data_IF_982928348723
#
_entry.id   IF_982928348723
#
_cell.length_a   1.000
_cell.length_b   1.000
_cell.length_c   1.000
_cell.angle_alpha   90.00
_cell.angle_beta   90.00
_cell.angle_gamma   90.00
#
_symmetry.space_group_name_H-M   'P 1'
#
loop_
_entity.id
_entity.type
_entity.pdbx_description
1 polymer ?
#
# COMPACT_ATOMS: atom_id res chain seq x y z
N UNK A 1 -19.78 13.63 19.41
CA UNK A 1 -19.80 12.27 19.90
C UNK A 1 -20.87 12.09 18.30
N UNK A 2 -20.66 10.89 17.90
CA UNK A 2 -21.55 9.90 16.58
C UNK A 2 -22.03 9.11 17.29
N UNK A 3 -23.99 9.80 16.95
CA UNK A 3 -24.64 8.39 17.37
C UNK A 3 -24.45 7.35 17.12
N UNK A 4 -24.85 5.98 17.73
CA UNK A 4 -25.21 4.49 17.40
C UNK A 4 -25.58 4.56 15.53
N UNK A 5 -26.25 5.61 15.01
CA UNK A 5 -27.17 5.71 13.95
C UNK A 5 -26.26 6.10 13.05
N UNK A 6 -25.64 6.81 13.36
CA UNK A 6 -24.45 7.51 12.85
C UNK A 6 -22.89 6.59 11.98
N UNK A 7 -22.79 6.17 13.24
CA UNK A 7 -21.66 4.58 13.40
C UNK A 7 -22.00 3.53 12.56
N UNK A 8 -23.76 3.32 12.56
CA UNK A 8 -24.17 2.14 11.49
C UNK A 8 -24.25 2.45 9.95
N UNK A 9 -24.66 3.48 9.75
CA UNK A 9 -24.53 3.73 8.76
C UNK A 9 -23.04 4.00 7.85
N UNK A 10 -22.01 4.72 8.71
CA UNK A 10 -20.56 4.65 8.17
C UNK A 10 -20.25 3.28 7.73
N UNK A 11 -20.71 2.18 8.98
CA UNK A 11 -20.22 0.91 8.50
C UNK A 11 -20.49 -0.18 7.30
N UNK A 12 -22.19 0.63 6.90
CA UNK A 12 -22.86 -0.06 6.12
C UNK A 12 -22.35 0.78 4.81
N UNK A 13 -21.96 1.74 4.48
CA UNK A 13 -21.21 2.50 3.49
C UNK A 13 -19.64 2.01 2.87
N UNK A 14 -18.97 1.68 3.93
CA UNK A 14 -17.51 0.98 4.34
C UNK A 14 -17.81 -0.39 3.65
N UNK A 15 -18.83 -1.48 4.32
CA UNK A 15 -19.06 -2.58 3.93
C UNK A 15 -19.68 -2.66 1.93
N UNK A 16 -20.68 -1.83 2.03
CA UNK A 16 -20.88 -1.49 0.53
C UNK A 16 -19.66 -1.55 -0.56
N UNK A 17 -18.85 -0.15 -0.07
CA UNK A 17 -17.61 -0.30 -1.08
C UNK A 17 -17.15 -1.27 -1.15
N UNK A 18 -16.60 -2.12 -0.03
CA UNK A 18 -15.62 -3.26 -0.20
C UNK A 18 -16.54 -4.62 -0.79
N UNK A 19 -17.65 -4.48 -1.04
CA UNK A 19 -18.43 -5.54 -1.22
C UNK A 19 -18.56 -5.38 -3.02
N UNK A 20 -18.33 -3.74 -3.59
CA UNK A 20 -18.53 -3.26 -4.49
C UNK A 20 -17.38 -3.86 -5.62
N UNK A 21 -16.10 -4.14 -5.47
CA UNK A 21 -15.36 -4.82 -6.06
C UNK A 21 -15.27 -6.21 -6.30
N UNK A 22 -14.79 -6.98 -7.61
CA UNK A 22 -14.61 -8.24 -7.90
C UNK A 22 -13.14 -8.41 -8.37
N UNK A 23 -12.49 -9.39 -8.00
CA UNK A 23 -11.21 -9.76 -8.66
C UNK A 23 -11.45 -10.65 -10.03
N UNK A 24 -10.32 -10.71 -10.86
CA UNK A 24 -10.26 -12.00 -11.46
C UNK A 24 -9.63 -13.12 -10.79
N UNK A 25 -9.67 -14.39 -11.56
CA UNK A 25 -9.62 -15.52 -11.08
C UNK A 25 -7.78 -15.35 -10.78
N UNK A 26 -6.50 -14.74 -11.41
CA UNK A 26 -5.62 -14.48 -10.79
C UNK A 26 -5.48 -13.95 -9.50
N UNK A 27 -5.94 -13.16 -9.84
CA UNK A 27 -5.27 -12.13 -8.32
C UNK A 27 -6.28 -12.71 -7.21
N UNK A 28 -7.63 -13.82 -7.19
CA UNK A 28 -8.27 -14.42 -6.44
C UNK A 28 -7.13 -15.45 -5.83
N UNK A 29 -6.89 -16.04 -7.09
CA UNK A 29 -5.86 -16.95 -6.14
C UNK A 29 -4.61 -16.27 -6.02
N UNK A 30 -3.64 -15.76 -6.34
CA UNK A 30 -2.23 -14.72 -5.67
C UNK A 30 -3.13 -14.86 -4.02
N UNK A 31 -4.74 -14.38 -3.47
CA UNK A 31 -4.77 -13.88 -2.37
C UNK A 31 -4.96 -15.00 -1.76
N UNK A 32 -5.40 -16.38 -2.22
CA UNK A 32 -5.33 -17.55 -1.29
C UNK A 32 -3.90 -17.77 -1.31
N UNK A 33 -2.74 -17.38 -2.04
CA UNK A 33 -1.34 -17.76 -1.63
C UNK A 33 -1.19 -16.87 -0.66
N UNK A 34 -1.59 -15.75 -0.58
CA UNK A 34 -1.32 -14.71 0.30
C UNK A 34 -1.55 -15.18 2.03
N UNK A 35 -3.27 -15.63 2.04
CA UNK A 35 -3.56 -15.89 3.12
C UNK A 35 -2.77 -17.56 3.93
N UNK A 36 -2.13 -18.25 2.67
CA UNK A 36 -1.49 -19.70 3.39
C UNK A 36 0.02 -19.59 3.53
N UNK A 37 0.27 -18.09 2.87
CA UNK A 37 1.55 -17.60 3.56
C UNK A 37 1.72 -17.17 5.23
N UNK A 38 0.66 -16.52 5.23
CA UNK A 38 0.29 -15.55 6.43
C UNK A 38 0.20 -14.14 5.61
N UNK A 39 0.44 -14.05 5.18
CA UNK A 39 0.71 -12.72 4.43
C UNK A 39 -0.86 -11.71 4.14
N UNK A 40 -1.04 -10.45 5.38
CA UNK A 40 -2.43 -9.70 4.78
C UNK A 40 -2.31 -9.49 3.67
N UNK A 41 -3.61 -10.03 3.06
CA UNK A 41 -3.55 -9.44 1.28
C UNK A 41 -4.35 -7.94 1.74
N UNK A 42 -4.00 -6.99 0.84
CA UNK A 42 -5.04 -5.93 0.66
C UNK A 42 -6.39 -6.70 0.12
N UNK A 43 -7.52 -5.21 0.70
CA UNK A 43 -9.26 -5.77 0.17
C UNK A 43 -9.01 -5.78 -1.05
N UNK A 44 -10.34 -6.55 -1.71
CA UNK A 44 -10.34 -6.14 -3.23
C UNK A 44 -10.78 -4.21 -3.55
N UNK A 45 -11.22 -4.04 -2.91
CA UNK A 45 -11.78 -2.43 -2.90
C UNK A 45 -10.71 -1.47 -2.52
N UNK A 46 -9.65 -2.00 -1.59
CA UNK A 46 -7.97 -0.92 -1.41
C UNK A 46 -7.01 -1.22 -2.72
N UNK A 47 -7.34 -2.80 -3.16
CA UNK A 47 -6.87 -3.06 -4.89
C UNK A 47 -7.11 -1.82 -5.24
N UNK A 48 -8.51 -1.92 -5.97
CA UNK A 48 -8.79 -0.92 -6.92
C UNK A 48 -8.80 0.46 -6.50
N UNK A 49 -8.00 0.90 -5.45
CA UNK A 49 -7.98 2.37 -5.20
C UNK A 49 -6.73 2.67 -5.43
N UNK A 50 -5.79 1.48 -4.95
CA UNK A 50 -4.23 1.43 -5.57
C UNK A 50 -4.16 1.55 -7.31
N UNK A 51 -4.35 1.09 -7.28
CA UNK A 51 -4.79 0.95 -9.30
C UNK A 51 -5.30 2.25 -9.66
N UNK A 52 -6.26 3.02 -9.02
CA UNK A 52 -6.41 4.42 -9.27
C UNK A 52 -4.91 5.23 -9.12
N UNK A 53 -4.55 4.96 -7.93
CA UNK A 53 -3.29 5.75 -7.71
C UNK A 53 -2.38 5.59 -8.78
N UNK A 54 -2.12 4.59 -8.62
CA UNK A 54 -1.12 4.39 -9.92
C UNK A 54 -1.29 4.56 -11.27
N UNK A 55 -3.07 5.02 -11.33
CA UNK A 55 -2.86 5.53 -12.57
C UNK A 55 -3.20 6.91 -12.95
N UNK A 56 -3.38 8.03 -11.97
CA UNK A 56 -3.54 9.13 -11.47
C UNK A 56 -2.10 9.92 -11.09
N UNK A 57 -1.20 8.88 -10.29
CA UNK A 57 0.44 9.76 -10.42
C UNK A 57 1.18 9.39 -11.35
N UNK A 58 0.49 9.22 -12.73
CA UNK A 58 1.44 8.97 -13.74
C UNK A 58 1.75 7.48 -14.27
N UNK A 59 2.13 6.37 -13.48
CA UNK A 59 2.28 5.21 -13.26
C UNK A 59 3.34 4.18 -13.77
N UNK A 60 4.13 4.83 -14.17
CA UNK A 60 5.76 4.85 -14.73
C UNK A 60 7.14 3.87 -14.25
N UNK A 61 7.18 4.65 -12.87
CA UNK A 61 7.57 4.05 -11.42
C UNK A 61 7.14 4.22 -10.67
N UNK A 62 6.37 3.31 -9.77
CA UNK A 62 6.12 2.69 -8.72
C UNK A 62 7.00 1.71 -7.66
N UNK A 63 7.32 2.24 -6.32
CA UNK A 63 7.67 1.47 -5.29
C UNK A 63 6.90 0.98 -4.15
N UNK A 64 7.05 0.07 -4.02
CA UNK A 64 6.09 -0.89 -3.00
C UNK A 64 6.61 -1.68 -1.92
N UNK A 65 6.71 -1.44 -0.95
CA UNK A 65 7.24 -2.05 0.92
C UNK A 65 5.95 -2.81 1.41
N UNK A 66 6.60 -3.94 0.84
CA UNK A 66 5.85 -5.24 0.91
C UNK A 66 4.94 -5.99 0.10
N UNK A 67 5.72 -7.08 -0.63
CA UNK A 67 5.65 -7.01 -1.80
C UNK A 67 4.34 -8.65 -1.33
N UNK A 68 3.98 -9.29 -0.32
CA UNK A 68 3.07 -10.51 0.02
C UNK A 68 3.39 -11.27 -0.86
N UNK A 69 2.07 -11.99 -1.22
CA UNK A 69 1.87 -12.85 -2.51
C UNK A 69 1.32 -12.06 -3.82
N UNK A 70 1.64 -10.74 -3.85
CA UNK A 70 1.60 -10.13 -5.20
C UNK A 70 -0.22 -9.66 -5.12
N UNK A 71 -0.74 -9.43 -4.43
CA UNK A 71 -1.77 -9.17 -4.73
C UNK A 71 -2.09 -7.62 -4.62
N UNK A 72 -1.77 -6.88 -3.80
CA UNK A 72 -1.46 -5.70 -4.48
C UNK A 72 -0.43 -5.01 -5.10
N UNK A 73 -0.06 -5.61 -5.78
CA UNK A 73 1.36 -5.52 -7.17
C UNK A 73 0.62 -5.90 -8.30
N UNK A 74 -0.24 -6.78 -8.32
CA UNK A 74 -1.06 -7.12 -9.40
C UNK A 74 -2.30 -5.60 -9.62
N UNK A 75 -2.66 -5.26 -9.25
CA UNK A 75 -3.58 -4.11 -8.87
C UNK A 75 -2.69 -2.78 -9.58
N UNK A 76 -1.69 -2.72 -8.70
CA UNK A 76 -0.33 -1.77 -9.05
C UNK A 76 -0.61 -1.38 -10.71
N UNK A 77 -0.07 -2.54 -11.21
CA UNK A 77 0.42 -3.25 -12.15
C UNK A 77 -0.74 -3.17 -13.17
N UNK A 78 -2.12 -3.32 -12.88
CA UNK A 78 -3.27 -2.75 -14.17
C UNK A 78 -3.30 -1.43 -14.14
N UNK A 79 -3.01 -0.39 -13.40
CA UNK A 79 -3.22 0.96 -13.08
C UNK A 79 -2.19 1.51 -13.53
N UNK A 80 -1.10 1.31 -13.71
CA UNK A 80 0.05 2.02 -14.24
C UNK A 80 -0.10 1.46 -15.92
N UNK A 81 1.21 2.40 -16.25
CA UNK A 81 1.15 2.54 -17.68
C UNK A 81 1.96 1.21 -18.08
N UNK A 82 1.78 0.80 -19.33
CA UNK A 82 1.99 -0.55 -20.16
C UNK A 82 3.63 -0.97 -20.32
N UNK A 83 4.37 0.78 -20.60
CA UNK A 83 6.07 1.08 -20.13
C UNK A 83 6.51 1.30 -18.82
N UNK A 84 5.31 1.10 -17.85
CA UNK A 84 5.80 0.98 -16.09
C UNK A 84 6.44 0.07 -15.49
N UNK A 85 7.16 0.33 -14.62
CA UNK A 85 8.22 -0.62 -13.71
C UNK A 85 7.47 -0.78 -12.07
N UNK A 86 6.89 -1.29 -11.67
CA UNK A 86 6.83 -2.09 -10.15
C UNK A 86 8.19 -1.99 -9.29
N UNK A 87 8.51 -1.65 -8.41
CA UNK A 87 9.47 -1.96 -7.68
C UNK A 87 9.56 -2.61 -6.64
N UNK A 88 9.25 -3.93 -6.07
CA UNK A 88 8.54 -4.08 -5.15
C UNK A 88 9.80 -4.99 -4.13
N UNK A 89 9.63 -4.30 -2.64
CA UNK A 89 10.42 -4.92 -1.59
C UNK A 89 9.41 -5.68 -0.70
N UNK A 90 10.33 -7.04 -0.55
CA UNK A 90 9.69 -7.96 0.97
C UNK A 90 10.95 -8.32 1.70
N UNK A 91 10.82 -8.77 2.97
CA UNK A 91 11.62 -9.59 3.40
C UNK A 91 12.09 -10.88 3.36
N UNK A 92 10.88 -11.64 2.82
CA UNK A 92 10.10 -12.64 3.02
C UNK A 92 10.41 -13.70 1.75
N UNK A 93 11.20 -14.35 1.09
CA UNK A 93 11.78 -14.94 0.02
C UNK A 93 10.21 -15.85 -0.44
N UNK A 94 9.68 -16.51 0.22
CA UNK A 94 8.42 -17.56 0.18
C UNK A 94 7.70 -16.20 -0.52
N UNK A 95 7.16 -14.92 -0.07
CA UNK A 95 6.52 -13.84 -0.64
C UNK A 95 7.06 -13.45 -2.10
N UNK A 96 8.34 -13.35 -2.24
CA UNK A 96 9.06 -13.28 -3.57
C UNK A 96 8.68 -13.64 -4.13
N UNK A 97 8.54 -15.37 -4.35
CA UNK A 97 8.47 -16.62 -5.15
C UNK A 97 7.06 -16.23 -5.48
N UNK A 98 5.79 -16.31 -4.22
CA UNK A 98 4.79 -16.48 -4.84
C UNK A 98 4.30 -14.88 -5.70
N UNK A 99 4.46 -13.78 -5.17
CA UNK A 99 4.56 -13.01 -6.09
C UNK A 99 5.20 -12.73 -7.75
N UNK A 100 6.35 -13.48 -7.79
CA UNK A 100 6.91 -13.92 -9.01
C UNK A 100 5.64 -14.49 -9.83
N UNK A 101 5.57 -15.73 -9.22
CA UNK A 101 4.49 -16.33 -9.75
C UNK A 101 2.83 -16.19 -10.23
N UNK A 102 2.25 -14.92 -9.44
CA UNK A 102 1.09 -14.28 -9.43
C UNK A 102 1.36 -13.74 -10.67
N UNK A 103 2.77 -12.32 -11.04
CA UNK A 103 2.96 -11.45 -12.38
C UNK A 103 3.06 -12.46 -13.55
N UNK A 104 3.68 -13.82 -13.31
CA UNK A 104 3.74 -14.63 -14.12
C UNK A 104 2.45 -15.20 -15.07
N UNK A 105 1.69 -15.37 -13.86
CA UNK A 105 0.07 -16.03 -14.47
C UNK A 105 -0.52 -15.10 -15.21
N UNK A 106 -0.67 -13.67 -14.98
CA UNK A 106 -0.82 -12.73 -15.08
C UNK A 106 -0.46 -11.74 -16.52
N UNK A 107 0.70 -13.15 -17.43
CA UNK A 107 1.54 -12.48 -18.34
C UNK A 107 1.89 -10.69 -18.18
N UNK A 108 2.32 -10.80 -16.80
CA UNK A 108 3.06 -9.27 -16.98
C UNK A 108 4.83 -9.95 -17.46
N UNK A 109 5.44 -8.70 -18.10
CA UNK A 109 6.64 -9.42 -18.69
C UNK A 109 7.61 -8.72 -17.63
N UNK A 110 8.86 -9.66 -17.34
CA UNK A 110 9.69 -9.83 -16.08
C UNK A 110 10.38 -8.27 -15.95
N UNK A 111 10.53 -7.53 -17.29
CA UNK A 111 10.94 -5.92 -17.19
C UNK A 111 9.81 -4.74 -16.65
N UNK A 112 8.74 -5.09 -16.10
CA UNK A 112 7.87 -4.64 -16.11
C UNK A 112 8.12 -4.44 -14.11
N UNK A 113 8.61 -5.65 -13.72
CA UNK A 113 8.86 -6.00 -12.36
C UNK A 113 9.77 -6.05 -12.10
N UNK A 114 10.20 -5.41 -10.80
CA UNK A 114 11.72 -5.78 -9.95
C UNK A 114 11.62 -5.98 -8.70
N UNK A 115 11.35 -7.34 -8.21
CA UNK A 115 11.52 -7.69 -6.86
C UNK A 115 13.00 -7.86 -6.34
N UNK A 116 12.89 -6.99 -5.17
CA UNK A 116 13.91 -7.31 -4.49
C UNK A 116 14.15 -7.98 -3.12
N UNK A 117 14.35 -8.52 -2.66
CA UNK A 117 14.88 -9.31 -1.62
C UNK A 117 15.20 -8.57 -0.20
N UNK A 118 15.00 -8.39 0.48
CA UNK A 118 15.34 -7.35 1.88
C UNK A 118 14.89 -6.85 2.59
N UNK A 119 15.77 -5.86 3.73
CA UNK A 119 14.73 -5.15 4.29
C UNK A 119 14.67 -3.73 3.84
N UNK A 120 13.22 -3.25 3.85
CA UNK A 120 13.51 -2.00 3.04
C UNK A 120 14.19 -0.75 3.55
N UNK A 121 14.39 -1.09 4.84
CA UNK A 121 15.31 0.24 5.35
C UNK A 121 16.69 0.18 5.05
N UNK A 122 16.60 -0.47 4.59
CA UNK A 122 18.54 -0.73 3.71
C UNK A 122 18.50 -0.76 2.17
N UNK A 123 17.21 -1.22 1.43
CA UNK A 123 17.23 -1.27 0.06
C UNK A 123 16.14 0.74 -0.31
N UNK A 124 15.71 1.11 0.46
CA UNK A 124 14.98 2.40 0.20
C UNK A 124 16.29 3.43 -0.42
N UNK A 125 17.49 3.31 0.91
CA UNK A 125 18.20 4.22 0.56
C UNK A 125 18.97 4.13 -0.93
N UNK A 126 19.35 3.09 -1.62
CA UNK A 126 19.87 3.18 -2.45
C UNK A 126 18.95 3.26 -4.00
N UNK A 127 17.93 3.53 -3.76
CA UNK A 127 16.75 3.73 -5.00
C UNK A 127 17.11 5.71 -5.24
N UNK A 128 16.96 5.82 -6.44
CA UNK A 128 17.02 7.41 -6.98
C UNK A 128 16.32 8.11 -6.50
N UNK A 129 16.54 9.56 -5.64
CA UNK A 129 15.43 10.87 -5.72
C UNK A 129 14.33 10.62 -6.61
N UNK A 130 13.37 11.62 -6.44
CA UNK A 130 12.45 12.06 -7.26
C UNK A 130 12.09 11.72 -8.78
N UNK A 131 12.48 9.97 -8.58
CA UNK A 131 12.24 9.55 -9.49
C UNK A 131 11.13 8.14 -9.67
N UNK A 132 10.45 8.26 -8.78
CA UNK A 132 8.94 7.38 -8.44
C UNK A 132 7.24 8.59 -8.85
N UNK A 133 6.57 7.68 -8.89
CA UNK A 133 5.31 8.00 -9.12
C UNK A 133 4.37 8.18 -8.13
N UNK A 134 4.63 7.35 -7.60
CA UNK A 134 4.10 6.62 -6.47
C UNK A 134 5.08 5.45 -5.55
N UNK A 135 4.72 5.97 -3.98
CA UNK A 135 5.04 5.03 -2.96
C UNK A 135 3.67 4.60 -2.31
N UNK A 136 4.00 2.90 -2.27
CA UNK A 136 2.77 2.33 -1.46
C UNK A 136 3.57 1.33 -0.49
N UNK A 137 3.30 1.67 0.98
CA UNK A 137 3.74 0.97 2.09
C UNK A 137 2.56 0.51 2.84
N UNK A 138 2.71 -1.28 2.25
CA UNK A 138 1.82 -2.32 2.87
C UNK A 138 2.48 -3.03 3.96
N UNK A 139 2.83 -2.83 4.77
CA UNK A 139 4.06 -3.31 5.39
C UNK A 139 3.95 -3.38 7.25
N UNK A 140 4.62 -3.90 8.14
CA UNK A 140 4.55 -3.79 9.44
C UNK A 140 4.13 -2.47 9.78
N UNK A 141 3.28 -1.96 10.33
CA UNK A 141 2.49 -0.73 11.31
C UNK A 141 3.53 -0.42 11.82
N UNK A 142 4.40 -0.78 12.72
CA UNK A 142 4.89 -0.40 13.51
C UNK A 142 6.49 0.55 12.85
N UNK A 143 6.76 0.03 11.42
CA UNK A 143 7.88 0.14 11.13
C UNK A 143 7.68 1.44 9.63
N UNK A 144 6.12 1.49 9.62
CA UNK A 144 5.96 2.32 8.27
C UNK A 144 6.95 4.02 8.93
N UNK A 145 7.13 4.29 10.01
CA UNK A 145 7.44 5.73 10.17
C UNK A 145 8.85 6.07 9.39
N UNK A 146 9.76 4.48 9.66
CA UNK A 146 10.89 4.04 9.10
C UNK A 146 11.12 4.30 7.63
N UNK A 147 9.60 3.18 7.12
CA UNK A 147 9.74 3.40 5.64
C UNK A 147 9.69 4.30 4.79
N UNK A 148 8.59 5.22 5.65
CA UNK A 148 8.35 6.85 4.76
C UNK A 148 9.78 7.50 4.70
N UNK A 149 10.42 7.55 6.17
CA UNK A 149 11.41 8.38 6.41
C UNK A 149 12.89 8.47 5.00
N UNK A 150 12.58 6.77 4.76
CA UNK A 150 13.71 6.67 3.22
C UNK A 150 12.65 6.30 1.94
N UNK A 151 11.59 6.67 2.39
CA UNK A 151 10.76 6.48 0.44
C UNK A 151 10.54 7.26 0.51
N UNK A 152 10.74 8.85 1.20
CA UNK A 152 9.55 10.01 0.72
C UNK A 152 10.11 10.76 0.21
N UNK A 153 11.74 10.47 0.00
CA UNK A 153 12.43 11.31 -1.50
C UNK A 153 12.58 10.88 -2.20
N UNK A 154 11.76 9.55 -2.67
CA UNK A 154 11.73 9.46 -4.02
C UNK A 154 11.02 9.84 -4.77
N UNK A 155 9.82 10.41 -4.31
CA UNK A 155 8.64 10.69 -4.83
C UNK A 155 9.37 12.17 -5.67
N UNK A 156 8.72 12.19 -6.96
CA UNK A 156 8.50 13.50 -8.11
C UNK A 156 7.79 14.31 -6.80
N UNK A 157 7.89 15.79 -7.36
CA UNK A 157 7.33 16.70 -7.24
C UNK A 157 5.65 15.98 -8.19
N UNK A 158 4.22 15.87 -7.47
CA UNK A 158 3.12 15.88 -8.30
C UNK A 158 3.18 14.04 -7.81
N UNK A 159 4.00 13.45 -7.26
CA UNK A 159 3.70 11.83 -7.16
C UNK A 159 2.77 12.04 -5.35
N UNK A 160 3.13 10.64 -5.23
CA UNK A 160 2.11 10.61 -4.18
C UNK A 160 2.21 9.36 -3.72
N UNK A 161 2.46 9.45 -2.49
CA UNK A 161 2.34 7.80 -1.47
C UNK A 161 0.89 7.73 -0.65
N UNK A 162 0.86 5.88 -0.39
CA UNK A 162 -0.30 5.92 -0.22
C UNK A 162 0.42 4.52 0.99
N UNK A 163 0.01 4.63 2.18
CA UNK A 163 0.08 3.87 3.22
C UNK A 163 -1.20 3.12 4.35
N UNK A 164 -0.94 1.50 3.82
CA UNK A 164 -1.98 1.00 4.35
C UNK A 164 -1.84 0.45 5.80
N UNK A 165 -2.83 0.01 6.34
CA UNK A 165 -2.83 -0.10 7.59
C UNK A 165 -2.86 0.85 8.91
N UNK A 166 -3.45 1.69 8.20
CA UNK A 166 -3.38 2.61 9.36
C UNK A 166 -4.25 2.94 10.38
N UNK A 167 -5.03 2.04 10.40
CA UNK A 167 -5.91 2.29 11.49
C UNK A 167 -5.22 1.26 12.70
N UNK A 168 -4.21 0.22 12.82
CA UNK A 168 -4.14 -0.81 13.40
C UNK A 168 -5.11 -1.42 13.74
N UNK A 169 -5.86 -1.93 13.05
CA UNK A 169 -7.14 -2.81 13.74
C UNK A 169 -8.37 -1.87 14.08
N UNK A 170 -8.22 -0.59 14.00
CA UNK A 170 -9.31 0.14 14.60
C UNK A 170 -9.15 0.84 15.37
N UNK A 171 -7.82 0.70 16.07
CA UNK A 171 -6.89 0.85 17.39
C UNK A 171 -5.89 2.58 17.45
N UNK A 172 -6.01 2.99 16.60
CA UNK A 172 -5.49 4.04 16.32
C UNK A 172 -6.31 5.34 16.47
N UNK A 173 -7.58 5.37 16.58
CA UNK A 173 -8.87 6.03 17.53
C UNK A 173 -8.61 5.63 18.80
N UNK A 174 -8.20 4.99 19.17
CA UNK A 174 -8.61 4.95 20.83
C UNK A 174 -7.13 5.64 21.63
N UNK A 175 -6.99 6.49 22.34
CA UNK A 175 -6.10 7.68 22.77
C UNK A 175 -5.36 6.22 24.03
N UNK A 176 -6.25 5.65 24.77
CA UNK A 176 -5.53 4.71 25.74
C UNK A 176 -4.40 3.33 24.76
N UNK A 177 -4.71 3.62 23.43
CA UNK A 177 -3.43 2.24 23.36
C UNK A 177 -2.46 3.39 22.17
N UNK A 178 -1.52 1.94 22.97
CA UNK A 178 0.04 2.51 22.69
C UNK A 178 0.73 1.46 22.25
N UNK A 179 0.39 0.21 21.64
CA UNK A 179 1.37 -0.54 21.37
C UNK A 179 2.34 -0.03 19.84
N UNK A 180 3.20 -1.11 19.99
CA UNK A 180 3.79 -0.41 18.76
C UNK A 180 3.48 0.17 17.53
N UNK A 181 2.17 -0.94 16.67
CA UNK A 181 1.61 -0.79 15.69
C UNK A 181 1.03 0.86 15.80
N UNK A 182 0.26 0.98 16.84
CA UNK A 182 -0.56 2.08 17.15
C UNK A 182 0.58 3.40 17.14
N UNK A 183 1.74 3.13 18.21
CA UNK A 183 2.65 4.06 18.02
C UNK A 183 2.73 4.41 16.48
N UNK A 184 3.13 3.58 15.89
CA UNK A 184 4.18 3.28 14.29
C UNK A 184 2.89 4.40 13.49
N UNK A 185 1.80 3.67 13.36
CA UNK A 185 0.92 5.09 12.03
C UNK A 185 0.99 6.00 12.67
N UNK A 186 0.46 6.45 14.16
CA UNK A 186 -0.04 7.76 14.20
C UNK A 186 1.39 8.65 14.48
N UNK A 187 2.66 8.18 14.06
CA UNK A 187 3.74 8.92 13.67
C UNK A 187 4.06 8.75 12.38
N UNK A 188 3.45 8.15 11.46
CA UNK A 188 3.33 8.25 10.21
C UNK A 188 2.52 9.44 9.63
N UNK A 189 1.83 9.18 10.25
CA UNK A 189 0.19 10.21 10.01
C UNK A 189 0.77 11.34 10.24
N UNK A 190 1.93 11.79 11.91
CA UNK A 190 2.28 13.04 11.59
C UNK A 190 3.22 13.36 10.91
N UNK A 191 3.91 12.78 10.34
CA UNK A 191 5.39 12.81 9.38
C UNK A 191 4.94 13.78 8.21
N UNK A 192 3.63 12.99 7.53
CA UNK A 192 3.29 13.66 6.42
C UNK A 192 2.55 14.92 6.72
N UNK A 193 1.48 14.79 7.96
CA UNK A 193 0.70 16.53 8.35
C UNK A 193 1.90 17.67 8.84
N UNK A 194 2.78 16.78 9.36
CA UNK A 194 4.08 18.10 9.28
C UNK A 194 4.62 18.59 8.73
N UNK A 195 4.82 17.94 7.34
CA UNK A 195 5.26 17.96 6.08
C UNK A 195 4.64 19.12 4.83
N UNK A 196 4.62 20.60 5.26
CA UNK A 196 3.93 21.32 4.51
C UNK A 196 3.90 21.08 2.78
N UNK A 197 4.85 20.04 2.53
CA UNK A 197 5.07 19.99 1.05
C UNK A 197 3.89 18.62 0.63
N UNK A 198 3.15 18.54 1.65
CA UNK A 198 1.69 17.33 1.41
C UNK A 198 0.47 17.56 1.34
N UNK A 199 -0.04 16.80 0.27
CA UNK A 199 -1.58 17.32 0.53
C UNK A 199 -2.08 15.80 1.18
N UNK A 200 -2.94 15.70 2.38
CA UNK A 200 -3.16 14.74 2.24
C UNK A 200 -4.38 13.98 3.01
N UNK A 201 -4.96 13.00 2.87
CA UNK A 201 -6.29 12.43 3.66
C UNK A 201 -6.44 11.37 4.47
N UNK A 202 -7.10 10.84 5.45
CA UNK A 202 -7.20 9.68 5.81
C UNK A 202 -8.54 8.77 5.11
N UNK A 203 -8.60 7.86 4.58
CA UNK A 203 -9.51 6.82 3.70
C UNK A 203 -9.84 5.86 4.81
N UNK A 204 -11.60 5.44 5.01
CA UNK A 204 -11.33 4.42 5.67
C UNK A 204 -11.91 3.40 5.03
N UNK A 205 -11.20 2.56 4.21
CA UNK A 205 -10.86 1.12 3.63
C UNK A 205 -10.14 0.24 3.91
N UNK A 206 -10.64 -0.83 3.91
CA UNK A 206 -9.35 -1.57 4.44
C UNK A 206 -9.29 -1.42 5.76
N UNK A 207 -8.23 -2.05 6.23
CA UNK A 207 -7.68 -1.80 7.51
C UNK A 207 -7.20 0.25 7.90
N UNK A 208 -7.53 1.23 6.21
CA UNK A 208 -7.41 2.25 7.30
C UNK A 208 -6.71 2.76 5.58
N UNK A 209 -6.06 3.67 5.42
CA UNK A 209 -4.98 4.32 4.10
C UNK A 209 -5.20 5.58 4.53
N UNK A 210 -3.63 6.16 4.48
CA UNK A 210 -3.22 7.73 4.63
C UNK A 210 -2.68 7.76 2.45
N UNK A 211 -3.02 8.52 2.42
CA UNK A 211 -2.84 9.33 0.98
C UNK A 211 -2.76 10.39 1.14
N UNK A 212 -1.14 10.74 0.64
CA UNK A 212 -0.73 12.07 0.24
C UNK A 212 -0.08 12.17 -1.31
N UNK A 213 -0.33 13.65 -1.48
CA UNK A 213 0.49 14.08 -2.99
C UNK A 213 1.72 15.20 -2.35
N UNK A 214 2.61 14.91 -3.14
CA UNK A 214 3.50 15.52 -2.94
C UNK A 214 3.59 16.96 -3.93
N UNK A 215 3.81 18.30 -3.50
CA UNK A 215 3.70 19.15 -4.31
C UNK A 215 4.83 19.54 -5.14
#
# INVERSE_FOLDING_TARGET
VTSSADRSRVEAIVSHAEGAISEDDIVAAARERAVDLGAGPVTPAVGALLSVFARLSGGKAVVEVGTGAGVSGLWLLSGMREDGVLTTIDLEPEHQRSAKQAFSEAAIAPSRTRLIGGRAQEVLPRLADESYDLLVIDAAPADQPEFLAGGIRLLRPGGAVVIHGVSAGGRAGDPAANDPDVVGVREAARIIADDGRFTAVLIPLGDGLLAATRD
#
